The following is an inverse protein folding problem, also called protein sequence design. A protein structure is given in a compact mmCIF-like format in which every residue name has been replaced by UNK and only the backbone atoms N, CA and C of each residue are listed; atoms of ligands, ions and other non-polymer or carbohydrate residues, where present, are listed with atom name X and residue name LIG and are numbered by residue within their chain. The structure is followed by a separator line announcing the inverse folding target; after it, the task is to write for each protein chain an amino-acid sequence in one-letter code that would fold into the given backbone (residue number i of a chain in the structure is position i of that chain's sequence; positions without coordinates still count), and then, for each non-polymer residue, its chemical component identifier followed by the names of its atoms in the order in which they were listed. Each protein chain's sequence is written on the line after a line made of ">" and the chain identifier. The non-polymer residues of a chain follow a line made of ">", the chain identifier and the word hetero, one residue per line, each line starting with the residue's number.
data_IF_992354900945
#
_entry.id   IF_992354900945
#
_cell.length_a   1.000
_cell.length_b   1.000
_cell.length_c   1.000
_cell.angle_alpha   90.00
_cell.angle_beta   90.00
_cell.angle_gamma   90.00
#
_symmetry.space_group_name_H-M   'P 1'
#
loop_
_entity.id
_entity.type
_entity.pdbx_description
1 polymer ?
#
# COMPACT_ATOMS: atom_id res chain seq x y z
N UNK A 1 -6.91 -15.90 28.70
CA UNK A 1 -5.75 -14.34 28.69
C UNK A 1 -4.91 -14.16 27.28
N UNK A 2 -4.36 -15.25 26.70
CA UNK A 2 -3.51 -15.09 26.00
C UNK A 2 -4.21 -14.73 24.65
N UNK A 3 -5.51 -15.04 24.11
CA UNK A 3 -6.10 -14.66 22.50
C UNK A 3 -6.92 -13.51 22.92
N UNK A 4 -7.28 -13.18 23.93
CA UNK A 4 -7.69 -11.77 24.40
C UNK A 4 -7.11 -10.77 23.60
N UNK A 5 -5.35 -10.72 24.48
CA UNK A 5 -4.33 -9.74 24.16
C UNK A 5 -3.64 -9.96 23.18
N UNK A 6 -4.07 -10.99 21.68
CA UNK A 6 -2.90 -10.91 20.75
C UNK A 6 -3.03 -9.71 19.78
N UNK A 7 -4.01 -9.31 20.03
CA UNK A 7 -4.61 -7.99 18.70
C UNK A 7 -3.55 -6.69 19.49
N UNK A 8 -3.36 -6.80 20.60
CA UNK A 8 -2.58 -5.84 21.47
C UNK A 8 -1.36 -5.58 21.03
N UNK A 9 -0.86 -6.98 21.38
CA UNK A 9 0.59 -7.44 20.85
C UNK A 9 0.77 -7.21 19.77
N UNK A 10 0.00 -7.80 18.67
CA UNK A 10 0.46 -7.40 17.36
C UNK A 10 0.06 -5.77 16.65
N UNK A 11 -0.96 -5.27 17.00
CA UNK A 11 -0.83 -4.02 17.18
C UNK A 11 0.35 -3.26 17.90
N UNK A 12 0.86 -3.26 19.18
CA UNK A 12 2.16 -2.81 19.37
C UNK A 12 3.32 -3.20 19.02
N UNK A 13 3.58 -4.41 18.34
CA UNK A 13 4.78 -4.96 17.32
C UNK A 13 4.62 -4.04 15.82
N UNK A 14 3.54 -3.66 15.77
CA UNK A 14 3.18 -3.22 13.78
C UNK A 14 3.66 -1.02 14.41
N UNK A 15 3.46 -1.29 15.73
CA UNK A 15 3.41 0.51 15.58
C UNK A 15 4.79 0.60 16.33
N UNK A 16 5.81 -0.25 16.97
CA UNK A 16 7.13 -0.42 17.13
C UNK A 16 7.94 -0.54 15.54
N UNK A 17 7.50 -1.15 14.63
CA UNK A 17 7.94 -1.22 13.09
C UNK A 17 7.67 0.05 13.17
N UNK A 18 6.75 1.06 13.16
CA UNK A 18 6.52 2.53 12.90
C UNK A 18 7.40 3.15 13.16
N UNK A 19 7.61 2.83 14.63
CA UNK A 19 8.80 3.88 15.09
C UNK A 19 9.99 3.86 14.79
N UNK A 20 10.62 2.78 14.77
CA UNK A 20 11.59 2.39 14.34
C UNK A 20 12.09 2.75 12.53
N UNK A 21 10.85 2.84 11.75
CA UNK A 21 11.38 3.47 10.51
C UNK A 21 11.26 4.82 10.23
N UNK A 22 10.23 5.42 11.35
CA UNK A 22 9.83 6.55 11.12
C UNK A 22 10.88 7.48 12.36
N UNK A 23 12.04 6.65 12.63
CA UNK A 23 12.99 7.40 13.28
C UNK A 23 12.21 8.35 15.07
N UNK A 24 11.20 8.39 15.10
CA UNK A 24 10.50 9.14 15.91
C UNK A 24 10.41 8.73 17.72
N UNK A 25 10.35 9.80 18.24
CA UNK A 25 10.11 9.37 19.88
C UNK A 25 8.96 8.71 20.07
N UNK A 26 8.86 7.63 21.19
CA UNK A 26 7.58 7.23 20.71
C UNK A 26 6.72 8.04 22.02
N UNK A 27 6.84 9.31 22.61
CA UNK A 27 6.24 9.83 23.34
C UNK A 27 5.95 11.27 22.65
N UNK A 28 6.46 11.34 21.33
CA UNK A 28 5.75 12.47 20.36
C UNK A 28 4.48 12.98 20.04
N UNK A 29 3.99 14.05 19.85
CA UNK A 29 2.60 13.91 19.20
C UNK A 29 2.41 13.29 17.67
N UNK A 30 3.45 12.92 17.19
CA UNK A 30 3.63 12.90 15.72
C UNK A 30 3.25 11.15 15.94
N UNK A 31 4.14 10.38 16.82
CA UNK A 31 3.64 8.79 16.83
C UNK A 31 2.14 9.03 17.65
N UNK A 32 2.20 9.87 18.64
CA UNK A 32 0.50 9.35 18.86
C UNK A 32 -0.36 9.79 18.32
N UNK A 33 -0.62 10.78 17.68
CA UNK A 33 -1.08 10.48 15.97
C UNK A 33 -1.63 9.60 14.81
N UNK A 34 -0.10 8.85 14.97
CA UNK A 34 -0.15 8.17 14.00
C UNK A 34 -1.02 6.87 14.80
N UNK A 35 -0.28 5.96 15.48
CA UNK A 35 -1.53 5.24 16.60
C UNK A 35 -2.97 5.42 16.34
N UNK A 36 -3.31 6.73 16.96
CA UNK A 36 -4.77 7.10 16.83
C UNK A 36 -5.21 6.83 15.54
N UNK A 37 -4.53 7.42 14.41
CA UNK A 37 -4.76 7.48 13.13
C UNK A 37 -5.62 5.40 12.71
N UNK A 38 -4.65 4.76 13.09
CA UNK A 38 -4.43 3.24 13.07
C UNK A 38 -5.65 2.46 13.91
N UNK A 39 -5.83 3.03 15.08
CA UNK A 39 -7.09 2.46 15.43
C UNK A 39 -8.73 3.07 15.17
N UNK A 40 -8.64 4.29 15.22
CA UNK A 40 -9.48 5.32 14.47
C UNK A 40 -9.70 4.15 13.21
N UNK A 41 -9.04 4.10 11.92
CA UNK A 41 -9.04 3.85 10.74
C UNK A 41 -9.60 1.94 10.96
N UNK A 42 -8.40 0.99 11.98
CA UNK A 42 -9.43 0.23 12.54
C UNK A 42 -10.81 -0.08 12.94
N UNK A 43 -11.39 1.03 13.55
CA UNK A 43 -12.60 0.71 13.60
C UNK A 43 -13.57 1.18 12.57
N UNK A 44 -13.23 2.14 11.79
CA UNK A 44 -14.14 2.51 11.08
C UNK A 44 -13.83 1.83 9.61
N UNK A 45 -13.13 0.88 9.61
CA UNK A 45 -13.22 0.34 8.27
C UNK A 45 -12.99 -1.11 8.33
N UNK A 46 -12.90 -1.85 7.62
CA UNK A 46 -12.86 -3.91 7.15
C UNK A 46 -11.63 -3.63 7.50
N UNK A 47 -10.53 -2.74 7.98
CA UNK A 47 -9.50 -3.11 8.36
C UNK A 47 -9.26 -3.30 9.85
N UNK A 48 -8.19 -4.00 10.16
CA UNK A 48 -7.79 -4.10 11.95
C UNK A 48 -6.99 -2.80 11.94
N UNK A 49 -6.86 -2.44 13.49
CA UNK A 49 -5.70 -1.42 13.69
C UNK A 49 -4.30 -1.83 13.86
N UNK A 50 -3.94 -3.28 13.45
CA UNK A 50 -2.95 -4.00 13.45
C UNK A 50 -2.65 -3.92 11.73
N UNK A 51 -3.65 -3.77 11.44
CA UNK A 51 -3.27 -3.76 9.68
C UNK A 51 -2.89 -2.30 9.08
N UNK A 52 -4.15 -1.40 9.54
CA UNK A 52 -3.81 -0.10 9.35
C UNK A 52 -2.17 0.59 9.68
N UNK A 53 -1.79 0.06 10.80
CA UNK A 53 -0.48 0.23 11.09
C UNK A 53 0.73 -0.15 10.55
N UNK A 54 0.49 -1.77 10.28
CA UNK A 54 1.23 -1.97 9.10
C UNK A 54 1.30 -1.18 7.97
N UNK A 55 -0.03 -0.92 7.00
CA UNK A 55 0.24 0.51 6.18
C UNK A 55 1.33 1.43 6.41
N UNK A 56 0.78 2.30 7.95
CA UNK A 56 1.58 2.73 7.94
C UNK A 56 3.04 2.52 8.13
N UNK A 57 4.19 1.43 8.59
CA UNK A 57 4.70 0.93 8.30
C UNK A 57 5.38 0.78 6.70
N UNK A 58 4.53 0.18 5.55
CA UNK A 58 5.12 -0.21 3.99
C UNK A 58 5.04 1.79 3.79
N UNK A 59 4.05 2.54 4.32
CA UNK A 59 4.80 3.99 3.77
C UNK A 59 5.43 4.61 4.08
N UNK A 60 6.28 4.49 5.14
CA UNK A 60 7.84 4.48 6.71
C UNK A 60 8.78 3.85 5.58
N UNK A 61 8.78 2.94 5.25
CA UNK A 61 9.54 2.28 4.47
C UNK A 61 9.69 3.02 2.96
N UNK A 62 9.08 3.72 2.64
CA UNK A 62 9.02 4.52 1.27
C UNK A 62 9.31 5.25 1.19
N UNK A 63 9.70 5.94 2.57
CA UNK A 63 10.43 7.39 2.95
C UNK A 63 9.25 8.58 3.57
N UNK A 64 8.05 8.18 3.71
CA UNK A 64 7.29 8.81 3.73
C UNK A 64 7.45 9.73 5.65
N UNK A 65 7.06 10.95 5.28
CA UNK A 65 7.27 11.69 6.87
C UNK A 65 5.64 11.21 7.79
N UNK A 66 6.15 11.23 9.02
CA UNK A 66 4.57 10.86 9.43
C UNK A 66 3.81 12.29 9.19
N UNK A 67 3.25 12.51 9.11
CA UNK A 67 2.14 13.76 8.26
C UNK A 67 2.04 13.40 6.67
N UNK A 68 2.82 12.97 5.96
CA UNK A 68 2.62 11.92 4.87
C UNK A 68 1.90 11.08 4.78
N UNK A 69 2.29 10.28 5.78
CA UNK A 69 1.60 8.74 6.06
C UNK A 69 0.34 8.87 6.54
N UNK A 70 -0.07 9.96 7.60
CA UNK A 70 -1.57 10.30 7.56
C UNK A 70 -2.42 10.55 6.26
N UNK A 71 -1.67 11.52 5.74
CA UNK A 71 -2.29 11.92 4.33
C UNK A 71 -2.49 10.95 3.55
N UNK A 72 -1.92 9.52 3.12
CA UNK A 72 -1.87 8.90 2.58
C UNK A 72 -2.74 7.69 3.16
N UNK A 73 -2.45 7.24 3.71
CA UNK A 73 -3.30 6.10 4.51
C UNK A 73 -4.26 5.80 3.89
N UNK A 74 -5.53 7.12 4.30
CA UNK A 74 -6.73 6.84 3.83
C UNK A 74 -7.20 5.74 3.00
N UNK A 75 -6.60 6.79 1.24
CA UNK A 75 -6.47 6.77 0.05
C UNK A 75 -5.74 5.11 -0.30
N UNK A 76 -4.81 4.95 0.56
CA UNK A 76 -4.32 3.12 0.40
C UNK A 76 -5.60 1.91 0.83
N UNK A 77 -6.15 2.55 2.35
CA UNK A 77 -7.19 1.97 2.25
C UNK A 77 -8.57 1.10 1.24
N UNK A 78 -8.48 3.07 0.68
CA UNK A 78 -9.92 2.20 -0.18
C UNK A 78 -9.46 2.01 -1.24
N UNK A 79 -8.22 2.15 -1.80
CA UNK A 79 -7.77 1.54 -2.94
C UNK A 79 -7.56 -0.19 -2.77
N UNK A 80 -7.31 -0.29 -2.08
CA UNK A 80 -6.95 -1.67 -1.37
C UNK A 80 -8.36 -2.86 -1.31
N UNK A 81 -9.42 -1.94 -0.71
CA UNK A 81 -10.29 -2.88 -0.74
C UNK A 81 -11.13 -2.27 -2.15
N UNK A 82 -11.28 -1.38 -2.62
CA UNK A 82 -11.63 -1.53 -4.28
C UNK A 82 -11.17 -2.27 -5.12
N UNK A 83 -9.92 -2.53 -5.10
CA UNK A 83 -8.83 -3.64 -5.76
C UNK A 83 -8.95 -4.67 -5.12
N UNK A 84 -9.40 -5.20 -4.25
CA UNK A 84 -9.43 -6.83 -3.18
C UNK A 84 -8.04 -7.08 -2.98
N UNK A 85 -7.35 -6.00 -2.25
CA UNK A 85 -5.63 -6.30 -2.65
C UNK A 85 -4.94 -6.00 -1.31
N UNK A 86 -3.98 -6.73 -1.03
CA UNK A 86 -2.96 -6.63 -0.06
C UNK A 86 -2.87 -5.26 0.32
N UNK A 87 -3.24 -4.70 1.81
CA UNK A 87 -2.46 -3.64 2.08
C UNK A 87 -1.15 -2.83 2.36
N UNK A 88 -0.29 -3.87 1.99
CA UNK A 88 0.97 -3.71 2.15
C UNK A 88 1.68 -3.64 0.71
N UNK A 89 0.81 -4.25 -0.70
CA UNK A 89 1.17 -4.52 -1.82
C UNK A 89 0.74 -3.31 -2.50
N UNK A 90 -0.81 -2.60 -1.86
CA UNK A 90 -1.14 -1.21 -2.08
C UNK A 90 -0.34 0.09 -1.97
N UNK A 91 -0.26 -0.26 -0.86
CA UNK A 91 0.92 1.18 -0.30
C UNK A 91 2.20 1.25 -1.12
N UNK A 92 3.06 -0.02 -1.24
CA UNK A 92 3.83 -0.31 -2.38
C UNK A 92 3.66 0.98 -3.79
N UNK A 93 2.85 0.15 -4.35
CA UNK A 93 1.72 0.36 -5.79
C UNK A 93 1.63 2.08 -5.55
N UNK A 94 0.73 2.56 -4.51
CA UNK A 94 0.65 3.90 -4.13
C UNK A 94 1.70 4.81 -3.81
N UNK A 95 2.61 4.07 -3.53
CA UNK A 95 3.67 5.23 -3.17
C UNK A 95 4.79 5.42 -3.90
N UNK A 96 5.17 4.55 -5.15
CA UNK A 96 5.79 4.36 -6.10
C UNK A 96 5.41 5.16 -7.27
N UNK A 97 3.50 5.47 -7.69
CA UNK A 97 3.33 6.14 -8.39
C UNK A 97 3.43 7.40 -8.03
N UNK A 98 3.28 7.87 -6.45
CA UNK A 98 2.86 9.11 -6.32
C UNK A 98 4.85 9.65 -6.27
N UNK A 99 5.61 9.35 -6.21
CA UNK A 99 7.11 9.34 -6.34
C UNK A 99 7.30 9.36 -8.02
N UNK A 100 6.78 8.34 -8.98
CA UNK A 100 7.10 8.59 -10.51
C UNK A 100 6.79 9.57 -11.19
N UNK A 101 5.53 10.29 -10.56
CA UNK A 101 4.68 11.23 -11.81
C UNK A 101 5.20 12.46 -10.21
N UNK A 102 5.83 12.56 -9.46
CA UNK A 102 6.17 13.71 -8.68
C UNK A 102 4.86 14.51 -7.96
N UNK A 103 4.11 13.68 -7.78
CA UNK A 103 2.62 13.84 -5.92
C UNK A 103 3.09 14.18 -5.21
N UNK A 104 2.66 14.53 -4.47
CA UNK A 104 2.27 14.56 -2.78
C UNK A 104 1.58 13.52 -2.26
N UNK A 105 2.40 13.44 -1.27
CA UNK A 105 1.39 12.55 -0.12
C UNK A 105 0.15 12.40 -0.03
N UNK A 106 -0.50 13.62 -0.18
CA UNK A 106 -2.09 14.15 -0.06
C UNK A 106 -2.85 14.04 -1.28
N UNK A 107 -2.47 13.20 -2.34
CA UNK A 107 -2.53 13.41 -3.53
C UNK A 107 -2.79 11.38 -3.73
N UNK A 108 -2.72 11.02 -2.70
CA UNK A 108 -3.14 9.23 -2.70
C UNK A 108 -4.43 9.19 -3.09
N UNK A 109 -5.23 9.70 -2.95
CA UNK A 109 -6.83 9.56 -3.35
C UNK A 109 -6.60 9.60 -5.14
N UNK A 110 -6.50 10.09 -5.08
CA UNK A 110 -5.91 10.37 -6.86
C UNK A 110 -5.39 9.42 -7.81
N UNK A 111 -4.69 9.19 -7.08
CA UNK A 111 -3.83 8.23 -7.14
C UNK A 111 -4.78 6.54 -7.35
N UNK A 112 -5.53 6.58 -5.64
CA UNK A 112 -6.42 5.39 -6.02
C UNK A 112 -7.63 5.68 -7.09
N UNK A 113 -7.96 6.40 -6.80
CA UNK A 113 -9.68 7.26 -8.06
C UNK A 113 -9.00 6.82 -9.19
N UNK A 114 -7.55 6.99 -9.88
CA UNK A 114 -7.00 6.53 -11.32
C UNK A 114 -7.38 5.32 -11.55
N UNK A 115 -6.56 4.81 -10.33
CA UNK A 115 -6.39 3.48 -10.71
C UNK A 115 -7.68 2.22 -10.29
N UNK A 116 -8.46 2.76 -9.47
CA UNK A 116 -9.99 2.35 -9.74
C UNK A 116 -11.22 2.54 -10.62
N UNK A 117 -10.87 3.82 -10.95
CA UNK A 117 -11.63 4.19 -12.31
C UNK A 117 -10.86 3.39 -13.66
N UNK A 118 -9.60 3.15 -13.73
CA UNK A 118 -8.90 2.22 -14.89
C UNK A 118 -9.39 0.65 -14.94
N UNK A 119 -9.49 0.11 -14.10
CA UNK A 119 -9.78 -1.17 -13.71
C UNK A 119 -10.92 -1.34 -13.45
N UNK A 120 -11.82 -0.61 -13.23
CA UNK A 120 -13.11 -0.89 -13.68
C UNK A 120 -13.99 -0.82 -14.56
N UNK A 121 -13.03 -0.25 -15.37
CA UNK A 121 -13.82 0.30 -17.16
C UNK A 121 -13.00 -0.52 -17.99
N UNK A 122 -11.72 -0.86 -17.63
CA UNK A 122 -11.02 -1.51 -18.89
C UNK A 122 -10.69 -2.78 -18.33
N UNK A 123 -10.55 -3.82 -19.09
CA UNK A 123 -9.83 -5.31 -19.24
C UNK A 123 -8.60 -6.06 -18.26
N UNK A 124 -8.76 -5.17 -17.02
CA UNK A 124 -7.24 -5.34 -16.13
C UNK A 124 -7.65 -4.98 -14.48
N UNK A 125 -6.65 -5.05 -13.46
CA UNK A 125 -6.95 -5.51 -11.91
C UNK A 125 -5.77 -4.03 -11.74
N UNK A 126 -5.99 -3.98 -10.10
CA UNK A 126 -4.89 -2.87 -9.38
C UNK A 126 -3.48 -3.64 -9.69
N UNK A 127 -3.03 -4.69 -9.53
CA UNK A 127 -2.11 -5.30 -9.91
C UNK A 127 -1.34 -5.36 -10.96
N UNK A 128 -2.23 -5.15 -12.09
CA UNK A 128 -1.48 -5.59 -13.49
C UNK A 128 -1.44 -3.86 -14.23
N UNK A 129 -2.35 -3.11 -13.20
CA UNK A 129 -2.24 -1.52 -13.21
C UNK A 129 -0.77 -1.25 -12.84
N UNK A 130 -0.55 -1.77 -11.06
CA UNK A 130 1.04 -1.59 -10.60
C UNK A 130 1.67 -1.74 -11.11
N UNK A 131 1.79 -2.89 -11.81
CA UNK A 131 3.04 -3.55 -12.45
C UNK A 131 3.03 -2.42 -13.89
N UNK A 132 2.24 -2.51 -14.45
CA UNK A 132 2.35 -1.45 -15.77
C UNK A 132 3.20 -0.24 -15.16
N UNK A 133 2.79 0.31 -14.76
CA UNK A 133 3.37 1.66 -14.31
C UNK A 133 4.85 1.18 -13.43
N UNK A 134 4.78 -0.06 -12.84
CA UNK A 134 6.60 0.34 -12.12
C UNK A 134 7.57 0.14 -13.41
N UNK A 135 7.08 -0.07 -14.90
CA UNK A 135 8.12 -0.01 -15.88
C UNK A 135 8.01 0.84 -16.52
N UNK A 136 6.92 1.59 -16.99
CA UNK A 136 6.38 2.71 -17.90
C UNK A 136 6.31 3.88 -16.85
N UNK A 137 5.71 4.03 -15.50
CA UNK A 137 5.63 5.31 -14.93
C UNK A 137 6.91 6.08 -14.77
N UNK A 138 8.12 5.83 -14.34
CA UNK A 138 9.09 6.68 -14.43
C UNK A 138 9.89 7.32 -15.54
N UNK A 139 9.43 6.95 -16.94
CA UNK A 139 9.23 7.41 -18.15
C UNK A 139 8.32 8.56 -18.36
N UNK A 140 6.89 8.09 -17.91
CA UNK A 140 5.90 8.66 -18.30
C UNK A 140 6.04 9.84 -17.56
N UNK A 141 6.20 10.03 -16.26
CA UNK A 141 6.26 11.27 -15.25
C UNK A 141 7.52 12.35 -15.88
N UNK A 142 8.77 11.63 -16.70
CA UNK A 142 9.99 12.61 -16.92
C UNK A 142 9.44 13.12 -17.73
N UNK A 143 8.41 12.65 -18.80
CA UNK A 143 8.13 13.29 -20.12
C UNK A 143 6.93 14.31 -19.94
N UNK A 144 6.24 14.15 -18.62
CA UNK A 144 5.23 15.47 -18.44
C UNK A 144 3.88 14.51 -18.77
N UNK A 145 3.74 13.47 -18.95
CA UNK A 145 2.89 12.28 -18.59
C UNK A 145 1.83 12.49 -17.75
N UNK A 146 0.60 12.88 -17.71
CA UNK A 146 -0.19 12.79 -16.43
C UNK A 146 -0.34 11.27 -15.91
N UNK A 147 -0.37 10.50 -14.81
CA UNK A 147 -0.97 9.77 -14.43
C UNK A 147 -1.91 9.47 -14.82
N UNK A 148 -3.49 10.10 -15.32
CA UNK A 148 -4.76 9.70 -15.76
C UNK A 148 -4.42 9.23 -17.40
N UNK A 149 -3.52 10.09 -18.03
CA UNK A 149 -2.74 9.68 -19.04
C UNK A 149 -2.18 7.97 -19.23
N UNK A 150 -1.20 7.98 -18.27
CA UNK A 150 -0.73 6.97 -19.00
C UNK A 150 -1.63 5.36 -17.72
N UNK A 151 -2.15 5.73 -17.11
CA UNK A 151 -3.63 4.67 -16.68
C UNK A 151 -4.24 4.75 -17.83
N UNK A 152 -4.99 5.65 -18.36
CA UNK A 152 -5.76 5.25 -19.98
C UNK A 152 -4.89 4.71 -21.08
N UNK A 153 -3.70 4.75 -21.10
CA UNK A 153 -2.88 3.90 -22.06
C UNK A 153 -2.77 2.34 -21.78
N UNK A 154 -2.18 2.20 -20.42
CA UNK A 154 -2.54 0.74 -19.74
C UNK A 154 -3.84 -0.04 -19.83
N UNK A 155 -4.86 0.48 -19.96
CA UNK A 155 -6.10 0.18 -19.72
C UNK A 155 -6.75 -0.05 -21.32
N UNK A 156 -6.09 0.89 -22.17
CA UNK A 156 -6.11 0.58 -23.66
C UNK A 156 -5.43 -0.72 -24.05
N UNK A 157 -4.65 -0.81 -23.87
CA UNK A 157 -3.42 -2.25 -24.06
C UNK A 157 -4.19 -3.58 -23.22
N UNK A 158 -4.75 -3.01 -22.18
CA UNK A 158 -5.27 -4.38 -21.07
C UNK A 158 -6.43 -4.56 -22.37
N UNK A 159 -7.57 -3.78 -22.71
CA UNK A 159 -8.44 -4.37 -23.53
C UNK A 159 -7.83 -5.14 -24.76
N UNK A 160 -6.59 -5.42 -24.84
CA UNK A 160 -6.17 -5.82 -26.30
C UNK A 160 -5.50 -7.51 -25.47
N UNK A 161 -5.27 -7.32 -23.91
CA UNK A 161 -5.08 -8.47 -23.43
C UNK A 161 -3.55 -8.19 -23.61
N UNK A 162 -2.89 -7.38 -23.74
CA UNK A 162 -1.51 -6.75 -23.24
C UNK A 162 -1.71 -6.12 -21.60
N UNK A 163 -1.01 -6.84 -21.10
CA UNK A 163 -1.14 -6.05 -19.19
C UNK A 163 0.31 -6.48 -18.59
N UNK A 164 0.11 -5.86 -17.08
CA UNK A 164 1.56 -5.79 -16.19
C UNK A 164 2.84 -5.66 -17.06
N UNK A 165 3.45 -6.34 -16.68
CA UNK A 165 5.20 -6.00 -17.51
C UNK A 165 4.88 -5.43 -18.80
N UNK A 166 4.12 -6.57 -19.91
CA UNK A 166 4.49 -6.26 -21.35
C UNK A 166 3.87 -4.86 -21.16
N UNK A 167 2.81 -4.89 -21.16
CA UNK A 167 2.04 -3.21 -21.22
C UNK A 167 3.02 -2.06 -20.11
N UNK A 168 3.60 -2.42 -19.59
CA UNK A 168 4.87 -1.63 -18.99
C UNK A 168 5.88 -1.55 -19.77
N UNK A 169 6.59 -2.56 -20.16
CA UNK A 169 7.67 -2.24 -21.37
C UNK A 169 7.40 -1.87 -22.81
N UNK A 170 6.29 -1.98 -22.95
CA UNK A 170 5.80 -1.62 -24.66
C UNK A 170 5.66 -0.31 -24.22
N UNK A 171 4.87 0.59 -23.57
CA UNK A 171 4.75 1.85 -22.88
C UNK A 171 6.41 2.02 -22.74
N UNK A 172 7.02 1.82 -22.48
CA UNK A 172 8.27 2.46 -22.03
C UNK A 172 8.69 2.51 -23.23
N UNK A 173 9.11 1.60 -24.00
CA UNK A 173 9.96 1.39 -24.75
C UNK A 173 9.83 2.53 -25.95
N UNK A 174 8.11 2.61 -26.29
CA UNK A 174 7.54 3.42 -27.25
C UNK A 174 8.10 4.54 -27.03
N UNK A 175 7.55 5.17 -25.49
CA UNK A 175 7.72 6.09 -25.02
C UNK A 175 9.23 7.36 -24.95
N UNK A 176 10.55 5.97 -24.23
CA UNK A 176 11.85 6.20 -24.75
C UNK A 176 12.51 6.60 -26.47
N UNK A 177 11.85 5.48 -27.33
CA UNK A 177 12.04 5.86 -28.88
C UNK A 177 11.49 7.12 -29.51
N UNK A 178 10.74 7.65 -28.84
CA UNK A 178 9.94 9.07 -29.13
C UNK A 178 10.37 10.35 -28.84
N UNK A 179 11.13 10.23 -27.42
CA UNK A 179 11.40 11.22 -26.53
C UNK A 179 13.16 11.22 -27.22
N UNK A 180 13.35 9.97 -28.04
CA UNK A 180 15.22 9.94 -28.20
C UNK A 180 15.07 9.46 -29.56
N UNK A 181 14.55 9.58 -30.36
CA UNK A 181 14.19 8.19 -32.15
C UNK A 181 15.69 7.92 -32.08
N UNK A 182 15.92 7.06 -32.41
CA UNK A 182 16.30 5.73 -33.55
C UNK A 182 16.39 6.55 -35.19
N UNK A 183 17.72 6.48 -35.75
CA UNK A 183 17.63 6.66 -37.17
C UNK A 183 16.68 6.00 -37.81
N UNK A 184 16.30 4.93 -38.37
CA UNK A 184 15.15 4.87 -38.54
C UNK A 184 13.39 5.65 -38.11
N UNK A 185 13.20 5.28 -36.94
CA UNK A 185 12.53 6.40 -36.26
C UNK A 185 12.03 7.67 -36.66
N UNK A 186 13.28 8.63 -36.57
CA UNK A 186 13.22 9.70 -37.01
C UNK A 186 13.27 9.76 -38.57
N UNK A 187 13.93 8.61 -39.45
CA UNK A 187 13.11 9.30 -40.84
C UNK A 187 11.51 8.91 -41.13
N UNK A 188 11.39 8.10 -39.97
CA UNK A 188 9.89 7.46 -40.72
C UNK A 188 8.95 8.72 -40.06
N UNK A 189 8.90 8.88 -38.92
CA UNK A 189 8.25 10.20 -38.02
C UNK A 189 8.48 11.40 -39.31
N UNK A 190 9.60 11.80 -39.94
CA UNK A 190 10.03 12.81 -40.93
C UNK A 190 8.75 12.51 -42.42
N UNK A 191 9.11 11.41 -42.80
CA UNK A 191 7.97 10.89 -44.20
C UNK A 191 6.68 10.93 -43.63
N UNK A 192 6.00 10.43 -42.01
CA UNK A 192 4.88 10.88 -41.88
C UNK A 192 4.57 12.23 -41.87
N UNK A 193 5.35 13.19 -41.68
CA UNK A 193 5.36 14.33 -41.13
C UNK A 193 4.67 15.01 -39.64
N UNK A 194 5.62 14.11 -38.72
CA UNK A 194 4.98 14.27 -37.58
C UNK A 194 5.85 14.54 -36.56
N UNK A 195 5.78 15.56 -36.04
CA UNK A 195 6.50 16.11 -35.09
C UNK A 195 6.55 15.55 -33.45
N UNK A 196 7.24 15.02 -32.67
CA UNK A 196 7.22 14.95 -31.22
C UNK A 196 7.51 15.91 -30.35
N UNK A 197 8.11 16.80 -30.65
CA UNK A 197 8.60 18.20 -29.81
C UNK A 197 7.88 19.25 -30.85
N UNK A 198 7.59 20.32 -29.45
CA UNK A 198 7.35 21.95 -30.19
C UNK A 198 8.40 22.23 -30.33
N UNK A 199 8.37 23.90 -31.12
CA UNK A 199 9.45 24.40 -31.56
C UNK A 199 10.70 24.98 -30.35
N UNK A 200 10.24 24.91 -29.02
CA UNK A 200 11.06 25.19 -27.61
C UNK A 200 11.99 23.48 -27.29
N UNK A 201 11.09 22.82 -27.80
CA UNK A 201 12.16 21.11 -28.13
C UNK A 201 11.78 20.36 -26.66
N UNK A 202 10.69 20.51 -26.06
CA UNK A 202 9.71 20.30 -25.24
C UNK A 202 8.70 19.03 -25.85
N UNK A 203 8.88 17.72 -25.73
CA UNK A 203 7.79 17.02 -26.09
C UNK A 203 6.39 17.62 -25.73
N UNK A 204 5.44 17.45 -27.13
CA UNK A 204 4.28 17.47 -27.40
C UNK A 204 3.47 16.69 -26.43
N UNK A 205 1.94 17.31 -26.13
CA UNK A 205 1.17 16.13 -25.93
C UNK A 205 1.33 14.95 -26.16
N UNK A 206 1.39 13.50 -25.77
CA UNK A 206 1.38 12.28 -26.02
C UNK A 206 0.37 11.80 -27.00
N UNK A 207 -0.78 12.54 -26.73
CA UNK A 207 -2.27 12.24 -27.42
C UNK A 207 -2.25 12.40 -28.48
N UNK A 208 -1.78 14.26 -28.88
CA UNK A 208 -1.87 15.03 -30.08
C UNK A 208 -1.05 14.09 -31.08
N UNK A 209 0.50 13.84 -30.38
CA UNK A 209 1.66 13.16 -31.15
C UNK A 209 0.91 11.27 -31.82
N UNK A 210 0.06 10.73 -31.14
CA UNK A 210 -0.39 9.51 -31.08
C UNK A 210 -1.61 10.16 -32.51
N UNK A 211 -2.17 11.07 -32.39
CA UNK A 211 -3.54 11.14 -33.14
C UNK A 211 -3.16 11.73 -34.43
N UNK A 212 -2.02 12.48 -34.65
CA UNK A 212 -0.95 12.96 -36.01
C UNK A 212 -0.80 11.55 -36.21
N UNK A 213 -0.25 10.56 -35.74
CA UNK A 213 0.70 9.57 -36.32
C UNK A 213 -0.88 8.84 -36.89
N UNK A 214 -1.94 8.61 -36.28
CA UNK A 214 -2.99 8.05 -36.14
C UNK A 214 -3.53 8.55 -37.70
N UNK A 215 -3.40 9.58 -38.22
CA UNK A 215 -3.92 10.29 -39.13
C UNK A 215 -2.66 10.60 -40.36
N UNK A 216 -1.49 10.27 -40.40
CA UNK A 216 -0.69 10.25 -41.43
C UNK A 216 -0.46 9.68 -41.71
N UNK A 217 -0.72 8.04 -40.94
CA UNK A 217 -0.53 6.40 -41.40
C UNK A 217 -1.95 6.09 -41.81
N UNK A 218 -3.07 6.59 -41.45
CA UNK A 218 -4.64 5.86 -42.31
C UNK A 218 -4.48 5.66 -43.77
N UNK A 219 -3.60 6.49 -44.39
CA UNK A 219 -3.29 6.61 -45.96
C UNK A 219 -3.02 5.93 -46.71
N UNK A 220 -1.93 5.29 -45.61
CA UNK A 220 -1.44 3.78 -46.27
C UNK A 220 -1.52 2.47 -45.97
N UNK A 221 -1.51 1.38 -46.67
CA UNK A 221 -1.87 0.01 -46.45
C UNK A 221 -1.54 -0.73 -45.14
N UNK A 222 -1.91 -1.16 -44.79
CA UNK A 222 -1.16 -2.47 -43.36
C UNK A 222 0.10 -2.50 -43.38
N UNK A 223 0.54 -3.18 -44.36
CA UNK A 223 2.06 -3.20 -44.30
C UNK A 223 3.00 -2.27 -44.43
N UNK A 224 2.39 -1.20 -44.80
CA UNK A 224 3.22 -0.11 -44.76
C UNK A 224 3.03 0.64 -43.33
N UNK A 225 1.86 0.78 -42.47
CA UNK A 225 1.73 1.14 -41.63
C UNK A 225 2.33 0.19 -40.43
N UNK A 226 2.47 -1.34 -40.29
CA UNK A 226 2.79 -2.25 -39.53
C UNK A 226 4.23 -1.89 -39.91
N UNK A 227 5.44 -1.18 -41.11
CA UNK A 227 6.75 -1.36 -41.76
C UNK A 227 6.56 0.13 -40.89
N UNK A 228 6.18 1.57 -40.54
CA UNK A 228 6.13 2.60 -39.99
C UNK A 228 6.63 2.06 -38.64
N UNK A 229 5.03 1.38 -37.60
CA UNK A 229 4.97 1.56 -36.26
C UNK A 229 6.36 0.46 -35.60
N UNK A 230 7.36 -0.36 -36.80
CA UNK A 230 8.09 -1.31 -36.10
C UNK A 230 9.20 0.10 -36.42
N UNK A 231 9.71 0.91 -37.00
CA UNK A 231 10.92 1.79 -37.32
C UNK A 231 10.82 2.98 -36.07
N UNK A 232 9.02 3.33 -35.88
CA UNK A 232 8.80 3.96 -34.52
C UNK A 232 9.14 3.67 -33.66
N UNK A 233 8.64 2.44 -32.81
CA UNK A 233 8.55 1.88 -31.77
C UNK A 233 9.24 0.56 -31.31
N UNK A 234 9.65 -0.30 -32.39
CA UNK A 234 10.32 -1.23 -32.45
C UNK A 234 9.71 -2.64 -32.50
N UNK A 235 10.02 -3.88 -33.10
CA UNK A 235 9.65 -5.01 -33.00
C UNK A 235 9.10 -6.14 -31.92
N UNK A 236 9.54 -5.28 -31.10
CA UNK A 236 9.12 -5.86 -29.28
C UNK A 236 7.73 -5.30 -29.21
N UNK A 237 7.29 -3.41 -29.54
CA UNK A 237 6.42 -2.79 -28.96
C UNK A 237 5.72 -2.28 -30.35
N UNK A 238 5.68 -2.65 -30.91
CA UNK A 238 5.13 -2.10 -32.19
C UNK A 238 3.51 -2.02 -32.43
N UNK A 239 3.36 -3.25 -31.74
CA UNK A 239 1.48 -3.99 -31.77
C UNK A 239 0.73 -3.32 -30.57
N UNK A 240 1.68 -3.05 -29.45
CA UNK A 240 0.89 -2.30 -28.38
C UNK A 240 0.97 -0.83 -28.80
N UNK A 241 2.05 0.16 -29.40
CA UNK A 241 2.35 1.39 -29.62
C UNK A 241 0.68 1.42 -31.32
N UNK A 242 0.62 0.55 -31.75
CA UNK A 242 -0.35 0.47 -32.86
C UNK A 242 -1.75 0.80 -32.34
N UNK A 243 -1.87 0.05 -31.15
CA UNK A 243 -3.10 -0.08 -30.51
C UNK A 243 -3.09 1.15 -30.02
N UNK A 244 -2.01 2.33 -29.20
CA UNK A 244 -2.26 3.17 -28.56
C UNK A 244 -2.91 3.96 -29.85
N UNK A 245 -2.10 4.40 -31.34
CA UNK A 245 -2.30 4.92 -32.23
C UNK A 245 -3.73 5.06 -32.36
N UNK A 246 -4.25 3.96 -32.80
CA UNK A 246 -5.98 3.57 -32.99
C UNK A 246 -6.50 4.53 -32.45
N UNK A 247 -6.13 3.90 -31.19
CA UNK A 247 -7.02 4.25 -29.58
C UNK A 247 -7.08 6.00 -29.76
N UNK A 248 -6.20 6.27 -30.25
CA UNK A 248 -5.94 7.76 -29.88
C UNK A 248 -6.67 8.53 -31.08
N UNK A 249 -6.76 8.19 -32.53
CA UNK A 249 -7.46 8.26 -33.50
C UNK A 249 -8.67 8.26 -33.51
N UNK A 250 -9.35 7.06 -32.66
CA UNK A 250 -10.41 6.64 -32.91
C UNK A 250 -11.62 7.16 -31.81
N UNK A 251 -10.79 8.14 -30.82
CA UNK A 251 -11.66 8.98 -29.78
C UNK A 251 -11.22 8.21 -28.11
N UNK A 252 -11.05 6.70 -28.02
CA UNK A 252 -11.38 5.59 -26.92
C UNK A 252 -10.20 6.20 -26.08
N UNK A 253 -8.95 6.33 -26.83
CA UNK A 253 -8.16 6.60 -25.51
C UNK A 253 -8.31 8.12 -24.82
N UNK A 254 -8.55 8.92 -25.57
CA UNK A 254 -8.94 10.90 -25.35
C UNK A 254 -10.12 10.41 -24.07
N UNK A 255 -11.17 9.89 -24.22
CA UNK A 255 -12.39 9.18 -23.81
C UNK A 255 -11.97 8.89 -22.09
N UNK A 256 -11.10 7.73 -22.60
CA UNK A 256 -10.93 7.08 -21.51
C UNK A 256 -10.15 7.87 -20.16
N UNK A 257 -8.98 8.57 -20.84
CA UNK A 257 -8.65 9.83 -19.98
C UNK A 257 -9.35 10.28 -19.23
N UNK A 258 -10.50 11.39 -19.64
CA UNK A 258 -11.14 11.68 -19.44
C UNK A 258 -12.02 11.50 -18.23
N UNK A 259 -12.54 10.33 -18.57
CA UNK A 259 -13.70 9.77 -17.61
C UNK A 259 -12.37 9.34 -16.07
N UNK A 260 -10.72 9.16 -16.28
CA UNK A 260 -10.18 8.69 -15.37
C UNK A 260 -10.18 10.22 -14.58
N UNK A 261 -9.86 11.26 -15.43
CA UNK A 261 -9.80 12.70 -15.04
C UNK A 261 -10.67 13.30 -13.74
N UNK A 262 -11.89 12.50 -14.12
CA UNK A 262 -13.41 13.26 -13.74
C UNK A 262 -13.61 11.78 -12.40
N UNK A 263 -12.36 11.10 -11.95
CA UNK A 263 -12.93 10.05 -11.30
C UNK A 263 -13.06 10.04 -9.91
N UNK A 264 -12.72 11.32 -8.96
CA UNK A 264 -12.87 11.82 -7.86
C UNK A 264 -13.51 11.06 -6.78
N UNK A 265 -13.05 10.77 -5.92
CA UNK A 265 -14.00 9.54 -4.98
C UNK A 265 -14.36 8.25 -5.58
N UNK A 266 -13.66 7.96 -7.12
CA UNK A 266 -14.22 6.62 -7.31
C UNK A 266 -13.42 5.24 -6.07
N UNK A 267 -12.09 5.42 -5.54
CA UNK A 267 -11.83 4.49 -4.84
C UNK A 267 -12.81 4.17 -3.90
N UNK A 268 -13.34 5.22 -2.82
CA UNK A 268 -14.24 5.14 -1.70
C UNK A 268 -15.32 4.62 -2.06
N UNK A 269 -16.23 5.38 -3.06
CA UNK A 269 -17.02 4.59 -3.90
C UNK A 269 -17.47 3.05 -4.33
N UNK A 270 -16.56 2.84 -4.68
CA UNK A 270 -16.38 1.41 -5.23
C UNK A 270 -15.93 0.30 -4.15
N UNK A 271 -14.80 0.86 -2.75
CA UNK A 271 -14.82 0.23 -1.39
C UNK A 271 -15.89 0.34 -0.92
N UNK A 272 -17.00 0.99 -0.22
CA UNK A 272 -18.15 0.96 0.08
C UNK A 272 -19.12 -0.09 -0.57
N UNK A 273 -19.00 0.16 -2.05
CA UNK A 273 -20.02 -0.93 -2.91
C UNK A 273 -19.34 -2.48 -2.27
N UNK A 274 -18.06 -2.93 -2.49
CA UNK A 274 -17.19 -4.01 -2.33
C UNK A 274 -17.04 -4.49 -0.64
N UNK A 275 -17.43 -3.10 0.17
CA UNK A 275 -17.97 -3.80 1.34
C UNK A 275 -19.17 -3.92 1.85
N UNK A 276 -20.12 -3.96 0.96
CA UNK A 276 -21.94 -3.62 1.30
C UNK A 276 -22.29 -4.89 1.06
N UNK A 277 -21.65 -6.03 2.74
CA UNK A 277 -22.48 -7.32 2.36
C UNK A 277 -22.09 -7.65 3.68
N UNK A 278 -23.01 -9.05 3.90
CA UNK A 278 -22.41 -9.91 5.05
C UNK A 278 -20.86 -10.14 5.30
N UNK A 279 -19.92 -10.21 4.63
CA UNK A 279 -18.42 -10.40 4.71
C UNK A 279 -17.94 -9.22 5.50
N UNK A 280 -18.04 -7.96 4.45
CA UNK A 280 -17.82 -6.40 4.99
C UNK A 280 -18.06 -6.22 6.28
N UNK A 281 -19.28 -6.70 7.00
CA UNK A 281 -20.10 -6.68 7.99
C UNK A 281 -19.34 -7.42 9.13
N UNK A 282 -19.44 -8.75 9.12
CA UNK A 282 -18.60 -9.25 10.22
C UNK A 282 -16.66 -8.71 10.24
N UNK A 283 -16.48 -8.30 9.14
CA UNK A 283 -14.73 -7.83 8.93
C UNK A 283 -15.30 -6.70 9.89
N UNK A 284 -16.16 -5.36 9.44
CA UNK A 284 -15.94 -4.25 10.09
C UNK A 284 -16.43 -4.43 11.69
N UNK A 285 -17.18 -5.55 12.29
CA UNK A 285 -17.62 -6.02 13.56
C UNK A 285 -16.24 -6.42 13.96
N UNK A 286 -15.39 -7.58 13.16
CA UNK A 286 -14.33 -7.76 13.64
C UNK A 286 -13.10 -7.32 14.18
N UNK A 287 -13.03 -5.98 12.94
CA UNK A 287 -12.22 -4.84 13.57
C UNK A 287 -12.49 -3.83 14.52
N UNK A 288 -13.91 -3.61 14.54
CA UNK A 288 -14.38 -2.63 16.03
C UNK A 288 -13.97 -3.72 17.06
N UNK A 289 -14.09 -4.85 17.55
CA UNK A 289 -14.13 -5.79 18.79
C UNK A 289 -12.52 -5.62 18.54
N UNK A 290 -11.58 -5.97 17.93
CA UNK A 290 -10.23 -5.58 18.23
C UNK A 290 -9.80 -4.24 18.47
N UNK A 291 -10.01 -3.66 17.99
CA UNK A 291 -9.85 -1.96 18.56
C UNK A 291 -10.51 -1.79 20.28
N UNK A 292 -11.19 -2.59 20.30
CA UNK A 292 -11.74 -2.48 21.74
C UNK A 292 -10.88 -3.29 22.90
N UNK A 293 -10.38 -4.43 22.14
CA UNK A 293 -9.64 -5.52 23.13
C UNK A 293 -8.38 -4.42 22.92
N UNK A 294 -7.50 -3.55 22.11
CA UNK A 294 -6.18 -2.76 22.01
C UNK A 294 -6.81 -1.87 23.12
N UNK A 295 -7.85 -1.16 23.06
CA UNK A 295 -8.08 0.00 23.89
C UNK A 295 -7.91 -0.45 25.56
N UNK A 296 -8.60 -1.69 25.61
CA UNK A 296 -8.70 -2.66 27.26
C UNK A 296 -6.96 -2.97 27.46
N UNK A 297 -6.77 -3.39 26.69
CA UNK A 297 -5.25 -4.02 27.04
C UNK A 297 -4.63 -2.68 27.09
N UNK A 298 -4.29 -1.60 26.97
CA UNK A 298 -3.81 -0.30 26.52
C UNK A 298 -3.71 0.00 28.50
N UNK A 299 -4.45 0.09 29.12
CA UNK A 299 -4.90 0.06 30.55
C UNK A 299 -4.12 -1.01 31.54
N UNK A 300 -3.51 -1.94 30.83
CA UNK A 300 -3.05 -3.23 31.77
C UNK A 300 -1.58 -3.06 31.15
N UNK A 301 -0.73 -2.78 30.04
CA UNK A 301 0.20 -3.02 29.30
C UNK A 301 1.35 -1.90 30.04
N UNK A 302 1.42 -1.29 30.71
CA UNK A 302 2.40 -0.63 31.98
C UNK A 302 2.56 -1.86 32.73
N UNK A 303 1.40 -2.12 33.73
CA UNK A 303 1.87 -2.78 34.87
C UNK A 303 2.53 -4.20 34.24
N UNK A 304 2.09 -4.86 33.51
CA UNK A 304 2.34 -6.43 32.35
C UNK A 304 3.63 -6.37 32.06
N UNK A 305 3.60 -5.21 31.25
CA UNK A 305 5.20 -5.08 30.96
C UNK A 305 6.30 -4.97 31.82
N UNK A 306 6.27 -4.34 32.92
CA UNK A 306 6.61 -4.10 34.08
C UNK A 306 7.29 -5.31 34.88
N UNK A 307 5.95 -5.96 35.09
CA UNK A 307 6.11 -6.84 35.89
C UNK A 307 7.21 -8.64 34.80
N UNK A 308 6.84 -8.42 33.44
CA UNK A 308 7.14 -9.25 32.15
C UNK A 308 8.99 -8.69 32.51
N UNK A 309 9.42 -7.56 32.63
CA UNK A 309 10.16 -7.17 32.14
C UNK A 309 11.66 -8.01 33.90
N UNK A 310 10.37 -7.70 35.10
CA UNK A 310 10.97 -8.06 36.05
C UNK A 310 11.56 -9.28 36.18
N UNK A 311 10.18 -10.42 35.58
CA UNK A 311 10.25 -11.72 35.77
C UNK A 311 11.88 -11.95 34.64
N UNK A 312 11.65 -11.55 33.75
CA UNK A 312 12.76 -11.94 32.27
C UNK A 312 14.31 -11.38 33.23
N UNK A 313 14.62 -10.06 34.01
CA UNK A 313 15.95 -10.19 34.76
C UNK A 313 15.66 -11.21 35.94
N UNK A 314 15.05 -10.88 36.72
CA UNK A 314 14.78 -12.47 37.82
C UNK A 314 15.81 -13.95 37.56
N UNK A 315 14.81 -14.69 36.04
CA UNK A 315 15.24 -15.95 35.41
C UNK A 315 16.63 -15.58 34.75
N UNK A 316 17.13 -14.29 34.11
CA UNK A 316 18.74 -14.23 33.44
C UNK A 316 19.37 -14.14 34.84
N UNK A 317 19.07 -13.26 35.96
CA UNK A 317 19.98 -13.42 37.23
C UNK A 317 19.98 -15.13 37.85
N UNK A 318 19.12 -15.54 37.26
CA UNK A 318 18.84 -17.14 38.34
C UNK A 318 19.49 -18.34 37.21
N UNK A 319 19.62 -17.69 35.83
CA UNK A 319 20.43 -18.50 34.80
C UNK A 319 21.85 -18.26 34.87
N UNK A 320 22.29 -17.12 35.38
CA UNK A 320 23.75 -16.97 35.24
C UNK A 320 24.50 -16.66 36.69
N UNK A 321 23.38 -17.15 37.60
CA UNK A 321 24.13 -18.07 39.19
C UNK A 321 24.05 -19.72 38.83
N UNK A 322 23.18 -20.42 37.91
CA UNK A 322 23.64 -21.29 37.59
C UNK A 322 24.26 -21.84 36.70
N UNK A 323 24.96 -21.03 36.06
CA UNK A 323 26.25 -21.22 34.73
C UNK A 323 27.31 -21.20 35.58
N UNK A 324 27.15 -19.77 36.74
CA UNK A 324 28.48 -19.81 37.72
C UNK A 324 28.68 -20.84 38.46
N UNK A 325 27.62 -21.24 39.10
CA UNK A 325 28.06 -22.24 40.15
C UNK A 325 27.11 -23.88 40.22
N UNK A 326 27.92 -24.43 38.88
CA UNK A 326 26.68 -25.67 38.76
C UNK A 326 27.02 -26.80 39.64
N UNK A 327 27.81 -26.86 40.92
CA UNK A 327 27.86 -27.75 41.26
C UNK A 327 26.33 -27.46 42.35
N UNK A 328 26.45 -26.57 42.95
CA UNK A 328 25.54 -25.86 43.59
C UNK A 328 23.74 -26.14 42.90
N UNK A 329 23.74 -25.70 41.92
CA UNK A 329 22.59 -25.91 40.98
C UNK A 329 22.57 -27.02 41.15
N UNK A 330 23.39 -28.21 41.18
CA UNK A 330 22.86 -29.62 41.08
C UNK A 330 22.28 -30.14 42.16
N UNK A 331 23.43 -29.69 43.47
CA UNK A 331 22.54 -29.98 44.50
C UNK A 331 21.16 -29.42 45.04
N UNK A 332 21.22 -28.17 44.67
CA UNK A 332 19.95 -27.09 44.87
C UNK A 332 18.74 -27.97 43.77
N UNK A 333 19.06 -28.55 42.80
CA UNK A 333 17.87 -29.24 42.16
C UNK A 333 17.73 -30.54 42.68
N UNK A 334 18.38 -31.72 43.31
CA UNK A 334 18.48 -32.75 43.92
C UNK A 334 17.69 -32.49 44.95
N UNK A 335 17.84 -31.45 45.74
CA UNK A 335 17.40 -31.12 47.21
C UNK A 335 15.69 -30.34 47.02
N UNK A 336 15.34 -29.39 46.10
CA UNK A 336 14.40 -29.00 45.53
C UNK A 336 13.58 -28.79 44.41
N UNK A 337 14.11 -29.66 43.61
CA UNK A 337 13.16 -30.08 42.29
C UNK A 337 11.71 -30.13 41.87
N UNK A 338 11.19 -30.68 43.18
CA UNK A 338 9.70 -30.86 43.27
C UNK A 338 9.36 -29.39 43.64
N UNK A 339 9.74 -29.03 44.54
CA UNK A 339 8.87 -27.77 45.27
C UNK A 339 9.41 -26.16 43.88
N UNK A 340 10.03 -26.08 43.60
CA UNK A 340 10.15 -24.80 42.46
C UNK A 340 9.35 -25.08 41.45
N UNK A 341 9.34 -26.19 40.76
CA UNK A 341 8.25 -26.48 39.93
C UNK A 341 6.67 -26.13 40.16
N UNK A 342 6.59 -26.76 41.07
CA UNK A 342 4.94 -26.19 41.54
C UNK A 342 4.66 -24.56 42.12
N UNK A 343 5.60 -24.12 42.38
CA UNK A 343 5.13 -22.84 42.90
C UNK A 343 5.71 -21.88 41.74
N UNK A 344 6.33 -22.03 40.79
CA UNK A 344 6.69 -21.26 39.69
C UNK A 344 4.90 -21.35 38.38
N UNK A 345 4.79 -22.81 38.62
CA UNK A 345 3.40 -22.74 37.91
C UNK A 345 2.13 -21.80 38.92
N UNK A 346 2.05 -22.34 39.89
CA UNK A 346 0.98 -21.51 40.53
C UNK A 346 1.12 -19.92 40.92
N UNK A 347 2.29 -19.76 41.23
CA UNK A 347 2.61 -18.30 41.39
C UNK A 347 2.20 -17.16 40.37
N UNK A 348 2.67 -17.54 39.36
CA UNK A 348 2.24 -16.67 38.32
C UNK A 348 0.80 -16.98 37.43
N UNK A 349 0.41 -17.66 37.94
CA UNK A 349 -1.08 -17.71 37.47
C UNK A 349 -1.76 -16.54 38.53
N UNK A 350 -1.60 -17.29 39.69
CA UNK A 350 -1.94 -16.53 40.55
C UNK A 350 -1.88 -14.57 41.07
N UNK A 351 -0.56 -14.34 40.28
CA UNK A 351 -0.54 -12.85 40.53
C UNK A 351 -0.99 -12.39 39.33
N UNK A 352 -1.01 -12.84 37.87
CA UNK A 352 -2.03 -12.25 36.95
C UNK A 352 -3.79 -12.57 37.39
N UNK A 353 -3.96 -13.33 38.24
CA UNK A 353 -5.30 -13.18 38.68
C UNK A 353 -5.64 -12.44 39.83
N UNK A 354 -4.70 -11.84 40.67
CA UNK A 354 -5.03 -10.82 41.40
C UNK A 354 -4.88 -9.33 41.01
N UNK A 355 -4.05 -9.44 39.99
CA UNK A 355 -4.08 -8.18 39.46
C UNK A 355 -5.02 -8.07 38.57
N UNK A 356 -5.80 -8.79 37.65
CA UNK A 356 -6.57 -8.44 36.60
C UNK A 356 -8.21 -8.43 37.98
N UNK A 357 -8.20 -9.19 39.01
CA UNK A 357 -9.00 -9.00 40.15
C UNK A 357 -9.45 -7.66 40.68
N UNK A 358 -8.11 -7.56 41.44
CA UNK A 358 -8.05 -6.09 41.69
C UNK A 358 -9.04 -5.04 41.00
N UNK A 359 -8.22 -5.21 39.34
CA UNK A 359 -8.75 -3.70 38.75
C UNK A 359 -10.61 -4.16 38.52
N UNK A 360 -10.69 -5.37 38.50
CA UNK A 360 -12.21 -5.12 38.13
C UNK A 360 -12.83 -5.55 39.44
N UNK A 361 -12.48 -5.32 40.43
CA UNK A 361 -13.29 -4.73 41.86
C UNK A 361 -13.61 -3.22 41.63
N UNK A 362 -12.13 -2.59 41.22
CA UNK A 362 -12.36 -0.89 40.98
C UNK A 362 -13.37 -0.47 39.93
N UNK A 363 -13.57 -1.38 38.66
CA UNK A 363 -14.40 -1.22 37.79
C UNK A 363 -16.09 -1.74 38.41
N UNK A 364 -16.02 -2.52 39.24
CA UNK A 364 -17.74 -2.74 39.88
C UNK A 364 -18.18 -1.61 40.81
N UNK A 365 -16.80 -1.13 41.50
CA UNK A 365 -17.26 0.05 42.60
C UNK A 365 -17.37 1.13 41.41
N UNK A 366 -16.90 1.62 40.78
CA UNK A 366 -17.33 2.64 39.60
C UNK A 366 -18.70 2.43 39.10
N UNK A 367 -19.17 1.27 38.73
CA UNK A 367 -20.29 0.87 38.13
C UNK A 367 -21.73 1.29 39.10
N UNK A 368 -21.42 0.67 40.34
CA UNK A 368 -22.58 0.85 41.71
C UNK A 368 -22.38 2.20 42.11
N UNK A 369 -21.42 3.22 41.55
CA UNK A 369 -21.59 4.93 42.06
C UNK A 369 -22.70 5.23 40.65
N UNK A 370 -22.63 5.23 39.31
CA UNK A 370 -23.51 5.50 38.31
C UNK A 370 -24.88 4.66 38.45
N UNK A 371 -25.17 3.86 39.43
CA UNK A 371 -26.61 3.23 39.60
C UNK A 371 -27.41 4.02 40.82
#
# INVERSE_FOLDING_TARGET
>A
AGRFLQPAIGFGKEMSRVQALTRIDQNSPQFKALREQALKLGSETQFTAGDAASGQAFLAMAGFTPQAIQAALPGVLSMATAGGMDLGETADIGSNILTQFGLSADQMDRVGDTLTAAFTRTNTDLRALGETMKYAGPVAGKLGISLEQAAAMAGVLANMGIRGSDAGTAMRASLARLASPPKAAAEALKELGVSVSDAGGKMRPMEDVLADLYKATRKYGEVDRVSFFKDIAGEEAFTSFMALVDAAGDGSLPKLRKELEGARGEAERTAKVMANNLDGDLKSLGSAWEGLRIRIADLIDGPLRSVTQWLTRVVSRVTALAQAHPALTRQLLIAGGALLAMTATIGSLSLVIGVLYGKLATLRLGFDILT
#
